data_IF_325222783928
#
_entry.id   IF_325222783928
#
_cell.length_a   1.000
_cell.length_b   1.000
_cell.length_c   1.000
_cell.angle_alpha   90.00
_cell.angle_beta   90.00
_cell.angle_gamma   90.00
#
_symmetry.space_group_name_H-M   'P 1'
#
loop_
_entity.id
_entity.type
_entity.pdbx_description
1 polymer ?
#
# COMPACT_ATOMS: atom_id res chain seq x y z
N UNK A 1 -33.96 -48.03 22.15
CA UNK A 1 -34.41 -46.76 21.27
C UNK A 1 -34.06 -45.11 21.87
N UNK A 2 -33.23 -44.30 21.17
CA UNK A 2 -33.36 -43.32 21.03
C UNK A 2 -32.44 -43.08 22.57
N UNK A 3 -30.67 -42.37 21.91
CA UNK A 3 -29.67 -41.77 22.95
C UNK A 3 -30.58 -40.38 22.86
N UNK A 4 -29.75 -39.48 23.82
CA UNK A 4 -29.55 -38.65 23.54
C UNK A 4 -28.59 -37.94 24.62
N UNK A 5 -27.23 -37.68 24.23
CA UNK A 5 -26.42 -37.05 25.24
C UNK A 5 -26.27 -35.34 24.96
N UNK A 6 -26.38 -34.80 26.47
CA UNK A 6 -26.30 -33.39 26.98
C UNK A 6 -25.44 -32.99 26.33
N UNK A 7 -25.23 -32.27 25.36
CA UNK A 7 -24.19 -31.21 24.86
C UNK A 7 -24.35 -29.77 25.22
N UNK A 8 -23.71 -29.53 26.37
CA UNK A 8 -24.13 -28.61 27.12
C UNK A 8 -22.40 -27.92 27.71
N UNK A 9 -21.68 -27.40 26.51
CA UNK A 9 -20.61 -25.78 26.83
C UNK A 9 -19.61 -26.61 27.58
N UNK A 10 -18.81 -27.14 26.16
CA UNK A 10 -17.01 -26.65 26.59
C UNK A 10 -16.57 -25.51 26.48
N UNK A 11 -15.95 -24.59 27.29
CA UNK A 11 -15.28 -23.14 26.85
C UNK A 11 -14.64 -23.04 26.05
N UNK A 12 -14.90 -22.55 25.02
CA UNK A 12 -13.95 -22.02 24.02
C UNK A 12 -13.47 -20.24 24.64
N UNK A 13 -12.44 -20.36 25.57
CA UNK A 13 -11.57 -19.06 26.03
C UNK A 13 -10.03 -19.94 24.91
N UNK A 14 -9.95 -19.23 24.05
CA UNK A 14 -8.89 -19.02 23.41
C UNK A 14 -8.89 -18.25 22.07
N UNK A 15 -8.18 -17.38 21.57
CA UNK A 15 -7.85 -16.70 20.58
C UNK A 15 -8.37 -15.21 20.67
N UNK A 16 -8.56 -14.00 21.29
CA UNK A 16 -8.03 -12.84 21.24
C UNK A 16 -6.86 -12.76 20.27
N UNK A 17 -7.08 -13.25 18.74
CA UNK A 17 -6.46 -12.32 17.96
C UNK A 17 -6.22 -11.15 17.73
N UNK A 18 -5.42 -10.22 19.15
CA UNK A 18 -4.75 -8.91 18.60
C UNK A 18 -4.13 -9.03 17.13
N UNK A 19 -4.77 -8.70 16.26
CA UNK A 19 -4.14 -8.26 15.08
C UNK A 19 -3.47 -7.27 15.24
N UNK A 20 -1.73 -7.62 15.98
CA UNK A 20 -0.75 -6.95 15.86
C UNK A 20 -0.45 -7.21 14.54
N UNK A 21 -0.97 -5.80 13.79
CA UNK A 21 -0.56 -5.81 11.93
C UNK A 21 1.09 -5.45 12.28
N UNK A 22 1.63 -6.48 12.09
CA UNK A 22 3.04 -5.75 11.84
C UNK A 22 3.11 -5.94 10.08
N UNK A 23 3.31 -4.91 9.83
CA UNK A 23 3.36 -4.00 8.28
C UNK A 23 4.09 -5.42 7.55
N UNK A 24 3.70 -5.90 6.45
CA UNK A 24 4.52 -6.82 5.94
C UNK A 24 5.79 -6.07 5.45
N UNK A 25 7.01 -6.42 5.52
CA UNK A 25 8.37 -5.94 4.67
C UNK A 25 8.31 -6.73 3.65
N UNK A 26 8.29 -5.72 2.41
CA UNK A 26 8.21 -6.12 0.52
C UNK A 26 9.73 -5.83 0.52
N UNK A 27 10.53 -6.57 0.36
CA UNK A 27 12.47 -6.93 -0.04
C UNK A 27 12.48 -6.72 -1.20
N UNK A 28 10.98 -7.46 -2.02
CA UNK A 28 11.71 -7.52 -3.46
C UNK A 28 10.68 -7.34 -4.39
N UNK A 29 9.27 -8.36 -4.25
CA UNK A 29 8.16 -8.60 -4.95
C UNK A 29 7.35 -9.61 -4.48
N UNK A 30 5.88 -9.30 -4.68
CA UNK A 30 4.58 -9.62 -3.79
C UNK A 30 3.45 -9.44 -5.27
N UNK A 31 3.15 -11.08 -5.35
CA UNK A 31 2.25 -10.89 -5.95
C UNK A 31 1.09 -11.93 -6.12
N UNK A 32 0.00 -11.60 -6.88
CA UNK A 32 -1.84 -12.20 -6.64
C UNK A 32 -2.30 -12.94 -5.32
N UNK A 33 -1.70 -11.76 -4.23
CA UNK A 33 -2.20 -12.63 -2.56
C UNK A 33 -3.02 -10.61 -2.42
N UNK A 34 -3.42 -11.05 -1.02
CA UNK A 34 -3.99 -9.70 -0.46
C UNK A 34 -3.32 -10.07 0.93
N UNK A 35 -2.83 -9.14 1.14
CA UNK A 35 -1.45 -8.30 2.13
C UNK A 35 -2.29 -7.26 2.86
N UNK A 36 -1.79 -7.29 4.14
CA UNK A 36 -1.68 -6.00 5.02
C UNK A 36 -1.05 -5.19 4.58
N UNK A 37 -1.21 -4.00 5.39
CA UNK A 37 -0.20 -2.91 5.15
C UNK A 37 1.28 -3.27 5.19
N UNK A 38 2.03 -2.58 4.06
CA UNK A 38 3.43 -2.84 3.88
C UNK A 38 4.71 -1.62 4.48
N UNK A 39 5.47 -2.54 4.59
CA UNK A 39 6.75 -1.63 4.42
C UNK A 39 8.04 -1.53 4.26
N UNK A 40 8.52 -1.12 2.86
CA UNK A 40 9.57 -1.29 2.15
C UNK A 40 10.91 -0.67 2.73
N UNK A 41 11.86 -1.13 3.19
CA UNK A 41 12.95 -0.81 3.50
C UNK A 41 13.72 0.10 3.11
N UNK A 42 14.67 0.77 3.74
CA UNK A 42 15.57 1.64 2.84
C UNK A 42 16.32 1.33 2.19
N UNK A 43 16.40 1.89 0.78
CA UNK A 43 17.05 1.22 -0.19
C UNK A 43 17.06 0.20 -0.96
N UNK A 44 15.23 -0.66 -0.75
CA UNK A 44 15.22 -1.44 -1.13
C UNK A 44 14.21 -1.06 -2.46
N UNK A 45 13.89 -2.34 -3.25
CA UNK A 45 12.80 -2.14 -4.07
C UNK A 45 11.53 -3.37 -3.85
N UNK A 46 10.66 -2.83 -3.91
CA UNK A 46 9.37 -3.41 -3.89
C UNK A 46 8.48 -3.22 -4.62
N UNK A 47 8.13 -4.73 -5.71
CA UNK A 47 7.23 -4.88 -6.36
C UNK A 47 5.95 -5.63 -6.38
N UNK A 48 4.86 -4.86 -6.02
CA UNK A 48 3.51 -5.45 -6.08
C UNK A 48 3.02 -5.56 -7.11
N UNK A 49 2.31 -6.63 -7.53
CA UNK A 49 1.91 -7.13 -8.81
C UNK A 49 0.47 -7.90 -8.77
N UNK A 50 -0.78 -7.22 -9.30
CA UNK A 50 -1.89 -8.12 -8.89
C UNK A 50 -2.43 -7.94 -7.68
N UNK A 51 -2.42 -7.55 -6.47
CA UNK A 51 -2.19 -7.71 -5.28
C UNK A 51 -2.88 -6.73 -4.42
N UNK A 52 -4.32 -7.04 -3.70
CA UNK A 52 -4.81 -6.17 -3.16
C UNK A 52 -4.02 -5.34 -1.79
N UNK A 53 -3.65 -4.85 -1.40
CA UNK A 53 -2.90 -3.87 -0.04
C UNK A 53 -4.08 -3.67 1.08
N UNK A 54 -4.99 -4.25 2.29
CA UNK A 54 -5.41 -3.73 3.28
C UNK A 54 -4.63 -2.92 4.07
N UNK A 55 -4.11 -1.67 3.81
CA UNK A 55 -3.63 -0.89 4.97
C UNK A 55 -2.75 0.15 4.26
N UNK A 56 -1.87 0.72 5.12
CA UNK A 56 -0.92 1.95 4.83
C UNK A 56 0.47 1.07 4.15
N UNK A 57 0.83 2.04 2.83
CA UNK A 57 2.37 1.46 2.19
C UNK A 57 3.15 2.75 2.54
N UNK A 58 4.41 1.78 3.68
CA UNK A 58 5.37 3.31 3.75
C UNK A 58 6.63 2.69 3.26
N UNK A 59 7.31 3.47 2.58
CA UNK A 59 8.55 3.50 1.96
C UNK A 59 9.30 4.37 2.71
N UNK A 60 10.67 3.60 2.81
CA UNK A 60 11.64 4.44 3.78
C UNK A 60 12.81 4.96 2.74
N UNK A 61 13.21 5.71 3.11
CA UNK A 61 14.81 6.36 2.35
C UNK A 61 15.24 5.59 1.63
N UNK A 62 15.47 6.45 0.39
CA UNK A 62 15.90 5.57 -1.63
C UNK A 62 15.44 4.34 -1.63
N UNK A 63 13.83 3.35 -1.24
CA UNK A 63 13.32 2.85 -1.02
C UNK A 63 12.68 3.28 -2.74
N UNK A 64 12.14 2.16 -3.35
CA UNK A 64 11.56 2.41 -4.68
C UNK A 64 10.13 1.58 -4.39
N UNK A 65 8.90 2.18 -4.58
CA UNK A 65 7.83 1.20 -4.93
C UNK A 65 7.12 0.93 -6.27
N UNK A 66 6.98 0.23 -6.61
CA UNK A 66 5.98 -0.36 -8.30
C UNK A 66 4.87 -1.36 -7.67
N UNK A 67 3.47 -0.34 -7.99
CA UNK A 67 2.51 -0.86 -7.87
C UNK A 67 2.02 -1.00 -9.73
N UNK A 68 1.63 -2.56 -9.40
CA UNK A 68 1.07 -2.61 -10.91
C UNK A 68 -0.17 -3.58 -10.83
N UNK A 69 -0.84 -3.51 -11.29
CA UNK A 69 -2.37 -3.82 -11.34
C UNK A 69 -3.08 -4.16 -10.28
N UNK A 70 -2.65 -3.18 -9.04
CA UNK A 70 -2.62 -3.73 -7.72
C UNK A 70 -3.80 -2.58 -7.03
N UNK A 71 -3.86 -2.76 -5.85
CA UNK A 71 -4.88 -1.63 -5.23
C UNK A 71 -5.00 -1.72 -3.90
N UNK A 72 -4.54 -0.39 -2.86
CA UNK A 72 -4.33 -0.06 -1.99
C UNK A 72 -5.39 0.58 -1.49
N UNK A 73 -6.25 -0.47 -0.34
CA UNK A 73 -7.44 0.86 0.43
C UNK A 73 -7.17 1.03 1.30
N UNK A 74 -5.64 2.37 1.15
CA UNK A 74 -4.85 2.76 2.36
C UNK A 74 -3.96 4.19 1.28
N UNK A 75 -2.76 4.48 2.19
CA UNK A 75 -2.50 5.81 2.15
C UNK A 75 -1.02 5.30 1.68
N UNK A 76 -0.26 5.92 0.88
CA UNK A 76 1.27 5.74 0.70
C UNK A 76 1.88 6.56 1.18
N UNK A 77 2.73 6.37 2.11
CA UNK A 77 3.42 7.49 2.35
C UNK A 77 4.95 6.85 2.25
N UNK A 78 5.58 8.09 1.39
CA UNK A 78 7.23 8.02 0.87
C UNK A 78 7.81 9.01 1.26
N UNK A 79 9.05 8.59 2.54
CA UNK A 79 9.43 9.73 3.03
C UNK A 79 11.23 9.37 2.05
N UNK A 80 11.54 10.74 1.73
CA UNK A 80 12.55 10.52 0.97
C UNK A 80 13.12 9.01 -0.11
N UNK A 81 12.00 8.84 -0.49
CA UNK A 81 12.13 7.33 -1.37
C UNK A 81 12.51 8.63 -2.49
N UNK A 82 13.42 6.90 -3.12
CA UNK A 82 14.24 7.29 -4.78
C UNK A 82 12.94 7.19 -5.64
N UNK A 83 11.72 6.65 -5.82
CA UNK A 83 10.51 6.49 -7.06
C UNK A 83 9.34 5.69 -6.21
N UNK A 84 8.41 6.07 -6.89
CA UNK A 84 7.09 5.77 -6.98
C UNK A 84 6.22 5.41 -8.09
N UNK A 85 6.12 4.58 -8.55
CA UNK A 85 5.29 4.25 -9.83
C UNK A 85 3.71 3.23 -9.53
N UNK A 86 3.01 3.99 -10.06
CA UNK A 86 1.25 3.38 -9.97
C UNK A 86 1.11 3.29 -11.28
N UNK A 87 1.00 1.85 -11.89
CA UNK A 87 0.61 1.28 -13.24
C UNK A 87 -0.12 0.68 -13.16
N UNK A 88 -1.69 0.87 -13.71
CA UNK A 88 -2.56 -0.10 -13.96
C UNK A 88 -3.24 -0.04 -12.70
N UNK A 89 -3.58 0.95 -11.63
CA UNK A 89 -3.40 0.73 -10.21
C UNK A 89 -4.51 1.91 -9.85
N UNK A 90 -5.08 1.28 -8.24
CA UNK A 90 -5.92 2.50 -7.57
C UNK A 90 -5.10 2.59 -6.71
N UNK A 91 -5.18 3.67 -5.70
CA UNK A 91 -5.24 3.91 -4.61
C UNK A 91 -6.61 4.93 -3.94
N UNK A 92 -6.91 4.22 -2.78
CA UNK A 92 -8.01 4.71 -2.07
C UNK A 92 -7.72 5.86 -1.20
N UNK A 93 -6.79 6.23 -0.88
CA UNK A 93 -6.10 7.12 0.10
C UNK A 93 -5.00 7.96 -0.73
N UNK A 94 -4.46 8.77 0.64
CA UNK A 94 -3.59 9.96 0.34
C UNK A 94 -2.28 9.13 -0.15
N UNK A 95 -1.57 10.08 -1.41
CA UNK A 95 -0.47 9.53 -1.44
C UNK A 95 0.53 10.69 -1.22
N UNK A 96 1.26 10.51 -0.25
CA UNK A 96 2.65 11.71 0.54
C UNK A 96 3.73 11.11 -0.11
N UNK A 97 4.52 12.39 -0.63
CA UNK A 97 6.01 11.88 -1.49
C UNK A 97 6.37 12.92 -0.58
N UNK A 98 6.70 13.55 0.53
CA UNK A 98 7.35 14.01 1.15
C UNK A 98 9.38 13.92 1.01
N UNK A 99 9.50 14.79 -0.12
CA UNK A 99 10.94 14.61 -0.53
C UNK A 99 11.29 13.02 -1.79
N UNK A 100 10.42 12.66 -2.23
CA UNK A 100 10.98 11.66 -3.08
C UNK A 100 11.67 12.53 -4.10
N UNK A 101 12.86 12.06 -4.31
CA UNK A 101 13.83 13.01 -5.48
C UNK A 101 14.04 12.42 -6.63
N UNK A 102 13.30 11.41 -6.58
CA UNK A 102 13.56 10.98 -8.22
C UNK A 102 11.99 10.82 -9.05
N UNK A 103 11.17 10.03 -9.25
CA UNK A 103 10.27 10.39 -9.70
C UNK A 103 9.24 9.60 -9.29
N UNK A 104 7.62 10.20 -9.16
CA UNK A 104 6.05 10.16 -9.18
C UNK A 104 5.79 9.73 -9.92
N UNK A 105 5.62 8.32 -10.75
CA UNK A 105 4.66 8.45 -11.99
C UNK A 105 3.66 6.81 -11.73
N UNK A 106 2.61 7.81 -12.50
CA UNK A 106 0.98 7.57 -12.06
C UNK A 106 0.50 7.01 -13.74
N UNK A 107 0.59 5.95 -14.11
CA UNK A 107 0.07 5.57 -15.62
C UNK A 107 -1.19 4.80 -15.07
N UNK A 108 -2.02 5.18 -16.30
CA UNK A 108 -3.45 4.40 -16.04
C UNK A 108 -3.98 4.03 -14.67
N UNK A 109 -3.62 5.07 -13.83
CA UNK A 109 -3.99 4.64 -12.80
C UNK A 109 -5.09 5.56 -11.70
N UNK A 110 -5.74 5.47 -10.91
CA UNK A 110 -6.93 6.11 -9.92
C UNK A 110 -5.86 6.68 -8.58
N UNK A 111 -5.73 7.60 -8.13
CA UNK A 111 -5.66 8.10 -6.93
C UNK A 111 -6.98 8.97 -6.30
N UNK A 112 -8.14 8.36 -5.23
CA UNK A 112 -9.28 9.00 -5.20
C UNK A 112 -9.03 9.99 -3.68
N UNK A 113 -7.37 9.56 -3.15
CA UNK A 113 -7.20 10.74 -1.87
C UNK A 113 -6.41 12.04 -2.85
N UNK A 114 -6.00 12.47 -1.74
CA UNK A 114 -4.97 13.87 -2.06
C UNK A 114 -3.53 13.57 -2.37
N UNK A 115 -2.71 13.87 -3.46
CA UNK A 115 -1.54 13.45 -3.73
C UNK A 115 -0.90 14.55 -3.09
N UNK A 116 0.16 14.77 -2.12
CA UNK A 116 0.98 15.59 -1.82
C UNK A 116 2.39 15.15 -2.25
N UNK A 117 2.96 16.22 -2.97
CA UNK A 117 4.65 16.23 -3.38
C UNK A 117 5.69 17.08 -2.74
N UNK A 118 6.67 17.08 -2.81
CA UNK A 118 7.50 18.41 -2.50
C UNK A 118 7.97 18.68 -3.48
N UNK A 119 8.22 19.90 -4.05
CA UNK A 119 9.33 20.66 -5.16
C UNK A 119 10.12 19.81 -6.23
N UNK A 120 10.95 18.84 -5.38
CA UNK A 120 11.64 18.20 -5.33
C UNK A 120 11.23 16.92 -6.30
N UNK A 121 10.12 16.28 -5.96
CA UNK A 121 9.21 15.03 -6.67
C UNK A 121 9.10 15.64 -7.92
N UNK A 122 9.58 15.23 -9.41
CA UNK A 122 9.02 14.66 -10.57
C UNK A 122 7.83 14.31 -10.94
N UNK A 123 6.75 14.69 -10.98
CA UNK A 123 5.27 13.74 -10.73
C UNK A 123 5.53 14.11 -12.56
N UNK A 124 4.63 12.46 -13.44
CA UNK A 124 4.48 12.02 -14.24
C UNK A 124 3.37 11.15 -14.26
N UNK A 125 1.94 12.08 -14.64
CA UNK A 125 0.75 11.64 -14.81
C UNK A 125 0.22 11.25 -16.59
N UNK A 126 -0.10 10.34 -16.79
CA UNK A 126 -0.29 9.55 -18.22
C UNK A 126 -1.52 8.67 -18.07
N UNK A 127 -2.80 9.32 -18.58
CA UNK A 127 -3.78 8.62 -18.72
C UNK A 127 -4.55 8.27 -17.51
N UNK A 128 -4.70 8.84 -16.26
CA UNK A 128 -4.84 8.89 -14.85
C UNK A 128 -6.17 9.88 -14.31
N UNK A 129 -6.27 9.33 -13.54
CA UNK A 129 -7.18 9.83 -12.40
C UNK A 129 -7.06 10.63 -10.95
N UNK A 130 -6.30 11.94 -10.70
CA UNK A 130 -6.09 12.15 -9.24
C UNK A 130 -7.50 12.97 -8.95
N UNK A 131 -8.51 12.39 -8.22
CA UNK A 131 -9.36 13.18 -7.99
C UNK A 131 -9.25 13.46 -6.77
N UNK A 132 -8.13 14.34 -6.42
CA UNK A 132 -7.86 15.53 -5.41
C UNK A 132 -6.97 16.26 -5.34
N UNK A 133 -6.52 17.51 -4.37
CA UNK A 133 -5.07 18.13 -4.49
C UNK A 133 -4.36 17.39 -4.76
N UNK A 134 -3.63 18.22 -5.90
CA UNK A 134 -2.38 17.87 -6.13
C UNK A 134 -1.09 18.92 -5.61
N UNK A 135 -0.37 18.70 -4.48
CA UNK A 135 0.69 19.61 -3.98
C UNK A 135 1.32 19.89 -4.85
N UNK A 136 2.75 20.38 -4.13
CA UNK A 136 3.42 21.32 -4.61
C UNK A 136 4.70 20.25 -5.73
N UNK A 137 4.38 19.18 -6.82
CA UNK A 137 4.99 18.65 -7.52
C UNK A 137 5.94 19.25 -8.51
N UNK A 138 6.70 19.05 -8.90
CA UNK A 138 7.76 19.40 -10.17
C UNK A 138 7.12 19.09 -11.72
#
# INVERSE_FOLDING_TARGET
>A
MKITAKQWMLMISLGLYSGLSMAAVCNSQIQNNAVGGLSVPANATCIINGTAVDGNVNVQKGGSLVLHNSSVSGSIQADAAKSVQLINSAVEGDVRTAGVTGLLKVDKSSVEGKLYCSSATRLQANMSSINGTVGKCK
#
